data_IF_177518882490
#
_entry.id   IF_177518882490
#
_cell.length_a   1.000
_cell.length_b   1.000
_cell.length_c   1.000
_cell.angle_alpha   90.00
_cell.angle_beta   90.00
_cell.angle_gamma   90.00
#
_symmetry.space_group_name_H-M   'P 1'
#
loop_
_entity.id
_entity.type
_entity.pdbx_description
1 polymer ?
#
# COMPACT_ATOMS: atom_id res chain seq x y z
N UNK A 1 -8.73 6.35 -12.02
CA UNK A 1 -7.70 5.64 -10.67
C UNK A 1 -7.64 4.49 -11.54
N UNK A 2 -5.66 4.17 -11.98
CA UNK A 2 -5.82 2.89 -12.14
C UNK A 2 -6.23 1.44 -10.76
N UNK A 3 -6.70 0.56 -11.55
CA UNK A 3 -6.91 -0.40 -10.58
C UNK A 3 -5.89 -1.05 -9.79
N UNK A 4 -6.19 -1.90 -9.27
CA UNK A 4 -4.87 -1.86 -8.11
C UNK A 4 -3.98 -3.34 -8.49
N UNK A 5 -4.86 -3.96 -9.82
CA UNK A 5 -3.53 -4.89 -10.74
C UNK A 5 -2.71 -4.48 -11.25
N UNK A 6 -3.38 -3.66 -12.19
CA UNK A 6 -2.58 -2.30 -13.11
C UNK A 6 -1.40 -1.55 -12.16
N UNK A 7 -1.31 -0.80 -11.05
CA UNK A 7 -0.60 -0.67 -10.17
C UNK A 7 0.70 -1.70 -10.06
N UNK A 8 -0.11 -2.18 -9.27
CA UNK A 8 1.06 -3.74 -9.23
C UNK A 8 2.11 -4.16 -10.58
N UNK A 9 1.32 -4.05 -11.60
CA UNK A 9 2.51 -4.60 -12.80
C UNK A 9 3.20 -2.89 -12.88
N UNK A 10 2.72 -1.90 -12.89
CA UNK A 10 3.98 -0.86 -12.82
C UNK A 10 4.89 -0.99 -11.94
N UNK A 11 4.59 -1.69 -10.49
CA UNK A 11 5.56 -1.68 -9.19
C UNK A 11 6.47 -3.04 -10.11
N UNK A 12 6.12 -3.77 -10.19
CA UNK A 12 6.59 -5.13 -11.26
C UNK A 12 7.68 -4.66 -12.06
N UNK A 13 7.51 -3.63 -12.78
CA UNK A 13 8.38 -3.35 -13.83
C UNK A 13 9.52 -2.24 -13.30
N UNK A 14 9.39 -2.10 -12.07
CA UNK A 14 10.78 -1.02 -11.16
C UNK A 14 11.49 -1.92 -10.75
N UNK A 15 11.49 -3.08 -10.44
CA UNK A 15 12.40 -4.34 -9.51
C UNK A 15 14.05 -4.28 -10.16
N UNK A 16 13.97 -4.12 -11.40
CA UNK A 16 15.25 -4.44 -12.41
C UNK A 16 15.76 -2.44 -12.15
N UNK A 17 14.97 -1.59 -11.01
CA UNK A 17 16.09 -0.43 -10.86
C UNK A 17 15.42 -0.31 -9.25
N UNK A 18 16.01 -1.31 -8.75
CA UNK A 18 15.49 -1.12 -6.99
C UNK A 18 16.93 -0.44 -6.38
N UNK A 19 17.56 -0.40 -6.81
CA UNK A 19 19.16 -0.41 -6.14
C UNK A 19 19.13 1.43 -6.91
N UNK A 20 18.34 1.94 -7.33
CA UNK A 20 18.43 3.64 -7.78
C UNK A 20 18.53 4.50 -6.71
N UNK A 21 18.77 5.26 -5.87
CA UNK A 21 18.45 5.80 -4.96
C UNK A 21 18.60 7.74 -5.71
N UNK A 22 17.84 8.49 -5.28
CA UNK A 22 18.43 9.82 -5.69
C UNK A 22 17.59 10.55 -4.12
N UNK A 23 18.61 11.20 -3.35
CA UNK A 23 18.18 11.88 -2.44
C UNK A 23 17.28 13.39 -1.98
N UNK A 24 17.46 13.59 -3.54
CA UNK A 24 16.53 15.10 -3.33
C UNK A 24 15.35 14.84 -3.46
N UNK A 25 14.77 13.51 -3.62
CA UNK A 25 13.73 13.17 -3.61
C UNK A 25 13.52 12.06 -2.61
N UNK A 26 13.49 11.02 -2.20
CA UNK A 26 13.66 10.43 -1.23
C UNK A 26 15.16 9.77 -0.67
N UNK A 27 15.82 9.70 0.68
CA UNK A 27 16.05 8.83 1.47
C UNK A 27 16.65 7.82 0.99
N UNK A 28 15.14 6.63 0.37
CA UNK A 28 15.12 5.45 0.19
C UNK A 28 14.75 5.82 -1.17
N UNK A 29 15.65 4.19 -1.13
CA UNK A 29 15.63 3.25 -2.66
C UNK A 29 14.40 2.96 -3.59
N UNK A 30 14.55 3.14 -4.97
CA UNK A 30 13.15 2.52 -5.31
C UNK A 30 12.58 1.38 -4.98
N UNK A 31 13.58 0.46 -4.79
CA UNK A 31 13.39 -1.17 -3.74
C UNK A 31 12.39 -0.92 -2.92
N UNK A 32 13.39 0.14 -1.82
CA UNK A 32 12.24 0.30 -0.78
C UNK A 32 10.97 0.59 -0.69
N UNK A 33 10.67 1.57 -1.41
CA UNK A 33 9.60 2.07 -1.97
C UNK A 33 8.71 0.52 -2.10
N UNK A 34 9.18 -0.06 -3.31
CA UNK A 34 8.80 -1.56 -4.03
C UNK A 34 8.11 -2.48 -2.77
N UNK A 35 9.27 -2.75 -2.17
CA UNK A 35 8.94 -3.71 -0.77
C UNK A 35 7.89 -3.05 0.26
N UNK A 36 8.17 -1.75 0.32
CA UNK A 36 7.09 -1.05 1.42
C UNK A 36 5.51 -0.92 0.96
N UNK A 37 5.47 -0.97 -0.68
CA UNK A 37 4.14 -0.80 -1.00
C UNK A 37 3.51 -2.47 -0.94
N UNK A 38 4.39 -3.41 -0.64
CA UNK A 38 4.25 -5.11 -0.97
C UNK A 38 3.80 -5.49 0.36
N UNK A 39 4.52 -4.72 1.63
CA UNK A 39 4.42 -5.49 2.97
C UNK A 39 2.93 -4.48 3.23
N UNK A 40 2.66 -3.76 2.28
CA UNK A 40 1.30 -2.59 3.49
C UNK A 40 0.12 -3.38 2.24
N UNK A 41 0.23 -3.95 1.22
CA UNK A 41 -0.61 -4.93 0.56
C UNK A 41 -0.90 -6.25 1.29
N UNK A 42 -0.10 -7.15 1.03
CA UNK A 42 -0.32 -8.31 1.74
C UNK A 42 -0.43 -8.21 3.21
N UNK A 43 0.34 -7.04 4.34
CA UNK A 43 -0.07 -6.88 5.11
C UNK A 43 -1.91 -6.88 5.65
N UNK A 44 -2.19 -6.09 4.87
CA UNK A 44 -3.52 -5.33 4.76
C UNK A 44 -4.46 -6.41 4.47
N UNK A 45 -4.28 -7.08 3.57
CA UNK A 45 -5.41 -7.73 2.78
C UNK A 45 -5.52 -9.26 4.30
N UNK A 46 -4.31 -9.43 4.66
CA UNK A 46 -4.56 -10.69 5.42
C UNK A 46 -4.96 -10.25 7.11
N UNK A 47 -4.72 -8.78 6.87
CA UNK A 47 -5.68 -8.27 8.43
C UNK A 47 -7.00 -7.98 8.09
N UNK A 48 -7.54 -7.62 6.86
CA UNK A 48 -8.68 -7.64 6.40
C UNK A 48 -9.74 -8.74 6.39
N UNK A 49 -9.12 -10.16 6.14
CA UNK A 49 -9.71 -11.66 5.94
C UNK A 49 -9.75 -12.01 7.01
N UNK A 50 -9.28 -11.53 8.19
CA UNK A 50 -9.17 -12.31 9.25
C UNK A 50 -9.89 -11.55 10.32
N UNK A 51 -10.47 -10.22 10.13
CA UNK A 51 -11.38 -9.41 11.03
C UNK A 51 -13.00 -10.04 10.89
N UNK A 52 -13.56 -9.41 12.27
CA UNK A 52 -15.04 -9.79 12.87
C UNK A 52 -15.61 -8.29 12.67
N UNK A 53 -16.33 -8.78 11.60
CA UNK A 53 -17.58 -7.96 10.84
C UNK A 53 -18.37 -7.29 12.18
N UNK A 54 -18.84 -8.05 13.20
CA UNK A 54 -18.84 -7.56 14.63
C UNK A 54 -18.27 -6.67 15.64
N UNK A 55 -17.34 -6.56 15.11
CA UNK A 55 -15.82 -5.58 15.50
C UNK A 55 -16.18 -4.26 15.06
N UNK A 56 -16.51 -3.64 13.94
CA UNK A 56 -16.50 -2.48 13.46
C UNK A 56 -17.29 -1.81 13.91
N UNK A 57 -16.11 -0.50 14.33
CA UNK A 57 -16.46 0.83 14.65
C UNK A 57 -16.39 2.05 13.88
N UNK A 58 -17.63 2.31 13.47
CA UNK A 58 -17.39 3.48 12.01
C UNK A 58 -17.38 4.93 13.09
N UNK A 59 -16.42 5.38 12.38
CA UNK A 59 -16.06 6.77 12.77
C UNK A 59 -15.60 7.72 11.93
N UNK A 60 -16.05 8.97 11.45
CA UNK A 60 -15.85 10.22 11.05
C UNK A 60 -14.26 10.35 11.53
N UNK A 61 -13.22 10.54 10.73
CA UNK A 61 -12.36 10.93 10.42
C UNK A 61 -11.75 11.93 9.32
N UNK A 62 -11.19 13.47 9.56
CA UNK A 62 -11.30 13.98 8.69
C UNK A 62 -9.72 14.00 7.81
N UNK A 63 -8.91 13.29 8.61
CA UNK A 63 -7.51 12.72 7.55
C UNK A 63 -8.20 12.06 6.75
N UNK A 64 -9.22 10.67 6.90
CA UNK A 64 -9.55 10.25 5.71
C UNK A 64 -10.49 10.74 4.89
N UNK A 65 -11.28 11.85 5.47
CA UNK A 65 -12.03 12.68 4.22
C UNK A 65 -11.33 13.09 3.63
N UNK A 66 -9.87 13.92 3.81
CA UNK A 66 -9.10 14.66 2.81
C UNK A 66 -8.31 13.51 1.93
N UNK A 67 -8.03 12.73 2.50
CA UNK A 67 -6.95 11.73 1.37
C UNK A 67 -7.69 11.40 0.74
N UNK A 68 -8.93 10.60 0.68
CA UNK A 68 -9.91 9.74 0.40
C UNK A 68 -10.69 10.65 -0.99
N UNK A 69 -11.27 12.09 -1.10
CA UNK A 69 -11.34 13.37 -1.69
C UNK A 69 -10.54 13.63 -2.66
N UNK A 70 -9.09 13.99 -1.87
CA UNK A 70 -8.32 14.56 -3.20
C UNK A 70 -7.07 13.31 -3.93
N UNK A 71 -7.31 11.90 -3.33
CA UNK A 71 -6.34 11.01 -3.43
C UNK A 71 -4.79 11.19 -3.50
N UNK A 72 -4.18 12.48 -2.37
CA UNK A 72 -3.15 13.00 -2.05
C UNK A 72 -2.70 12.43 -0.61
N UNK A 73 -1.62 11.89 -0.50
CA UNK A 73 -0.99 11.74 0.83
C UNK A 73 0.41 12.29 0.94
N UNK A 74 -0.08 13.34 1.54
CA UNK A 74 1.35 14.28 2.09
C UNK A 74 2.79 13.59 2.09
N UNK A 75 3.39 13.89 1.58
CA UNK A 75 4.93 13.48 1.60
C UNK A 75 5.59 13.92 2.88
N UNK A 76 6.60 12.72 3.96
CA UNK A 76 7.10 13.24 4.92
C UNK A 76 6.31 13.91 6.57
N UNK A 77 5.36 13.24 6.53
CA UNK A 77 4.71 13.89 7.50
C UNK A 77 4.59 12.51 8.25
N UNK A 78 4.10 11.26 7.95
CA UNK A 78 3.96 10.35 8.48
C UNK A 78 5.05 9.32 8.46
N UNK A 79 5.25 8.58 9.96
CA UNK A 79 6.18 7.61 10.08
C UNK A 79 5.54 6.18 9.48
N UNK A 80 5.83 5.56 8.44
CA UNK A 80 5.59 4.17 8.41
C UNK A 80 5.57 2.89 9.58
N UNK A 81 3.98 2.58 10.29
CA UNK A 81 4.52 1.61 11.20
C UNK A 81 5.87 0.85 10.88
N UNK A 82 6.68 0.41 11.77
CA UNK A 82 7.43 -0.93 11.96
C UNK A 82 7.04 -2.02 11.00
N UNK A 83 6.26 -2.82 11.61
CA UNK A 83 5.50 -3.85 10.53
C UNK A 83 5.17 -3.63 8.77
N UNK A 84 5.87 -2.65 8.16
CA UNK A 84 5.82 -2.11 7.00
C UNK A 84 6.67 -1.27 6.82
N UNK A 85 7.99 -1.41 7.62
CA UNK A 85 9.06 -1.12 7.14
C UNK A 85 10.15 -2.12 6.59
N UNK A 86 10.35 -2.08 5.54
CA UNK A 86 11.49 -2.94 4.57
C UNK A 86 12.80 -3.14 5.56
N UNK A 87 12.72 -4.31 5.53
CA UNK A 87 13.92 -5.43 6.13
C UNK A 87 14.54 -5.76 5.01
N UNK A 88 16.15 -5.82 5.60
CA UNK A 88 17.05 -6.60 4.12
C UNK A 88 16.24 -7.15 2.66
N UNK A 89 16.32 -6.78 1.63
CA UNK A 89 15.75 -7.44 0.78
C UNK A 89 16.72 -7.78 -0.77
N UNK A 90 15.94 -8.54 -1.48
CA UNK A 90 16.99 -8.65 -2.74
C UNK A 90 16.04 -8.49 -4.02
N UNK A 91 16.44 -8.99 -5.15
CA UNK A 91 15.15 -9.34 -6.54
C UNK A 91 14.31 -10.46 -6.32
N UNK A 92 14.77 -11.39 -5.69
CA UNK A 92 14.09 -12.54 -5.56
C UNK A 92 13.01 -12.60 -4.79
N UNK A 93 13.40 -11.93 -2.98
CA UNK A 93 12.27 -11.79 -1.95
C UNK A 93 11.30 -10.62 -2.74
N UNK A 94 11.68 -9.41 -3.51
CA UNK A 94 10.33 -8.62 -4.16
C UNK A 94 9.55 -9.37 -5.20
N UNK A 95 10.33 -10.17 -5.95
CA UNK A 95 9.30 -10.96 -7.24
C UNK A 95 8.18 -12.26 -5.97
N UNK A 96 8.96 -12.97 -4.90
CA UNK A 96 8.03 -13.65 -4.67
C UNK A 96 6.92 -13.31 -3.46
N UNK A 97 7.30 -11.50 -3.11
CA UNK A 97 6.48 -10.74 -2.43
C UNK A 97 5.19 -9.81 -3.78
N UNK A 98 5.36 -9.50 -4.56
CA UNK A 98 4.68 -9.43 -6.12
C UNK A 98 3.73 -10.57 -5.99
N UNK A 99 4.51 -11.88 -6.11
CA UNK A 99 3.22 -13.03 -6.21
C UNK A 99 2.49 -13.26 -5.47
N UNK A 100 3.09 -13.10 -4.01
CA UNK A 100 2.04 -13.12 -3.14
C UNK A 100 1.13 -11.72 -3.03
N UNK A 101 1.35 -10.79 -3.68
CA UNK A 101 0.23 -9.51 -3.81
C UNK A 101 -0.95 -9.91 -4.76
N UNK A 102 -0.22 -10.68 -5.57
CA UNK A 102 -1.26 -10.81 -6.78
C UNK A 102 -2.45 -11.95 -6.09
N UNK A 103 -1.89 -12.78 -6.06
CA UNK A 103 -2.89 -13.79 -5.57
C UNK A 103 -3.97 -13.20 -4.14
N UNK A 104 -3.30 -12.18 -3.52
CA UNK A 104 -4.04 -12.17 -2.46
C UNK A 104 -5.03 -10.93 -3.01
N UNK A 105 -4.93 -9.97 -4.13
CA UNK A 105 -5.54 -9.09 -4.52
C UNK A 105 -7.40 -9.63 -5.17
N UNK A 106 -6.44 -10.65 -6.02
CA UNK A 106 -7.55 -11.43 -6.41
C UNK A 106 -8.90 -12.32 -5.15
N UNK A 107 -8.42 -12.45 -4.19
CA UNK A 107 -8.97 -12.89 -3.18
C UNK A 107 -10.10 -11.92 -2.76
N UNK A 108 -9.92 -10.26 -2.82
CA UNK A 108 -10.79 -8.83 -2.49
C UNK A 108 -11.89 -9.23 -3.09
N UNK A 109 -12.57 -9.80 -4.29
CA UNK A 109 -13.65 -9.89 -5.06
C UNK A 109 -14.51 -11.19 -4.33
N UNK A 110 -14.06 -12.06 -3.72
CA UNK A 110 -14.96 -13.29 -3.30
C UNK A 110 -14.78 -12.73 -1.04
N UNK A 111 -14.45 -11.71 -1.17
CA UNK A 111 -14.00 -11.31 0.56
C UNK A 111 -15.33 -10.69 1.19
N UNK A 112 -16.03 -10.96 2.06
CA UNK A 112 -17.40 -10.21 2.61
C UNK A 112 -17.04 -9.02 2.53
N UNK A 113 -17.79 -8.02 2.16
CA UNK A 113 -17.85 -6.86 2.35
C UNK A 113 -17.97 -5.75 3.60
N UNK A 114 -18.31 -6.77 4.33
CA UNK A 114 -18.00 -5.83 5.90
C UNK A 114 -16.99 -6.32 6.41
N UNK A 115 -15.62 -7.16 6.02
CA UNK A 115 -14.44 -7.13 6.73
C UNK A 115 -13.83 -5.95 6.66
N UNK A 116 -13.15 -5.61 7.68
CA UNK A 116 -12.56 -4.06 7.72
C UNK A 116 -10.54 -4.07 8.43
N UNK A 117 -10.38 -3.48 8.23
CA UNK A 117 -9.01 -2.96 8.59
C UNK A 117 -8.69 -1.93 9.62
N UNK A 118 -8.05 -2.01 10.85
CA UNK A 118 -8.05 -0.56 11.74
C UNK A 118 -6.54 -0.39 10.53
N UNK A 119 -6.86 1.42 10.57
CA UNK A 119 -5.83 1.67 9.91
C UNK A 119 -5.24 2.82 11.62
N UNK A 120 -4.33 3.25 11.57
CA UNK A 120 -3.87 4.43 12.40
C UNK A 120 -4.23 5.61 12.40
N UNK A 121 -4.42 6.20 11.03
CA UNK A 121 -5.00 7.76 11.32
C UNK A 121 -6.69 7.91 10.72
N UNK A 122 -6.72 7.03 9.98
CA UNK A 122 -8.36 6.29 9.04
C UNK A 122 -9.15 5.80 9.83
N UNK A 123 -8.92 5.30 11.05
CA UNK A 123 -10.08 4.53 11.46
C UNK A 123 -10.08 3.12 10.72
N UNK A 124 -11.60 2.38 11.12
CA UNK A 124 -11.65 0.54 10.94
C UNK A 124 -12.26 1.40 9.18
N UNK A 125 -11.40 0.51 8.13
CA UNK A 125 -11.93 0.80 6.87
C UNK A 125 -12.51 -0.36 6.35
N UNK A 126 -13.77 -0.35 5.91
CA UNK A 126 -14.64 -1.58 5.25
C UNK A 126 -13.44 -2.23 3.88
N UNK A 127 -14.02 -3.33 3.65
CA UNK A 127 -12.95 -3.91 2.38
C UNK A 127 -13.08 -2.55 1.19
N UNK A 128 -14.39 -1.91 0.76
CA UNK A 128 -14.18 -0.84 -0.25
C UNK A 128 -13.56 0.32 0.10
N UNK A 129 -13.52 0.73 1.16
CA UNK A 129 -12.67 1.83 1.79
C UNK A 129 -11.33 1.53 2.02
N UNK A 130 -10.31 -0.08 2.34
CA UNK A 130 -9.45 -0.56 2.73
C UNK A 130 -8.68 -1.15 0.94
N UNK A 131 -9.69 -1.36 0.13
CA UNK A 131 -9.46 -1.51 -1.68
C UNK A 131 -9.22 -0.10 -1.54
N UNK A 132 -9.84 0.99 -2.32
CA UNK A 132 -9.41 2.83 -1.93
C UNK A 132 -8.74 3.24 -1.44
N UNK A 133 -7.87 3.29 -0.09
CA UNK A 133 -6.57 2.89 0.63
C UNK A 133 -5.62 2.70 -0.07
N UNK A 134 -5.47 0.96 -0.30
CA UNK A 134 -4.19 0.47 -1.23
C UNK A 134 -4.26 1.50 -2.65
N UNK A 135 -5.13 1.75 -3.02
CA UNK A 135 -4.80 2.26 -4.46
C UNK A 135 -4.18 3.88 -4.35
N UNK A 136 -4.73 4.12 -3.38
CA UNK A 136 -4.03 5.94 -2.86
C UNK A 136 -2.67 5.68 -2.50
N UNK A 137 -2.48 4.72 -1.89
CA UNK A 137 -1.19 4.65 -0.99
C UNK A 137 0.08 4.10 -1.95
N UNK A 138 -0.09 3.22 -3.10
CA UNK A 138 0.67 2.62 -4.17
C UNK A 138 0.44 3.77 -4.85
N UNK A 139 -0.28 4.33 -5.64
CA UNK A 139 0.15 5.55 -6.21
C UNK A 139 0.78 6.44 -5.79
N UNK A 140 0.50 6.94 -4.36
CA UNK A 140 1.27 7.72 -3.73
C UNK A 140 3.29 7.67 -4.04
N UNK A 141 3.36 6.04 -3.45
CA UNK A 141 4.29 5.54 -3.84
C UNK A 141 5.05 5.47 -5.07
N UNK A 142 4.34 5.12 -6.32
CA UNK A 142 4.97 4.94 -7.28
C UNK A 142 5.18 6.28 -8.08
N UNK A 143 4.41 7.73 -7.70
CA UNK A 143 4.81 9.15 -7.90
C UNK A 143 6.24 8.79 -7.09
N UNK A 144 6.64 8.64 -6.67
CA UNK A 144 8.00 8.85 -5.86
C UNK A 144 9.19 8.26 -6.23
N UNK A 145 8.87 6.90 -6.70
CA UNK A 145 9.66 5.82 -7.86
C UNK A 145 9.98 6.70 -8.85
N UNK A 146 8.63 6.94 -9.51
CA UNK A 146 9.01 8.06 -10.76
C UNK A 146 9.55 8.93 -10.77
N UNK A 147 9.85 10.08 -9.52
CA UNK A 147 10.34 11.11 -9.21
C UNK A 147 11.91 10.92 -9.20
N UNK A 148 11.98 9.50 -8.25
CA UNK A 148 13.32 9.42 -8.06
C UNK A 148 13.98 8.48 -9.70
N UNK A 149 13.64 8.26 -10.78
CA UNK A 149 14.13 7.85 -11.60
C UNK A 149 13.99 8.62 -12.79
N UNK A 150 13.68 9.90 -12.74
CA UNK A 150 13.84 11.02 -13.40
C UNK A 150 15.07 11.29 -13.45
#
# INVERSE_FOLDING_TARGET
>A
MKNLENLLAEIESKISQQSVLNKSVSEASVGWHVEHILLVINGIISRLKRSNPAEFKGAFKMSRFIVFTTGIIPRGRAKSPESVVPKPFDTESLIAHIAIAKERIKQLDEMNPNFFMEHPFFGHLKKEDTIKFLRIHTNHHLKIINDILK
#
